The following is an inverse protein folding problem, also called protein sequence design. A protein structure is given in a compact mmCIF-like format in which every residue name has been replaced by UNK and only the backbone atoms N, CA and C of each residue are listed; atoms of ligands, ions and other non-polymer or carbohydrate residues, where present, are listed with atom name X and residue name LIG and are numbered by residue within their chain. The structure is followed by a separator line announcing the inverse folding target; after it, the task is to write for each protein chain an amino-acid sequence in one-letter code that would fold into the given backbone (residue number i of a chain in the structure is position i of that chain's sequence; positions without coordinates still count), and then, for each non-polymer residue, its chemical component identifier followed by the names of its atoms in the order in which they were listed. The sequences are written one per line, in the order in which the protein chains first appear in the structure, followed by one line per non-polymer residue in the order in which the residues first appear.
data_IF_358886750802
#
_entry.id   IF_358886750802
#
_cell.length_a   1.000
_cell.length_b   1.000
_cell.length_c   1.000
_cell.angle_alpha   90.00
_cell.angle_beta   90.00
_cell.angle_gamma   90.00
#
_symmetry.space_group_name_H-M   'P 1'
#
loop_
_entity.id
_entity.type
_entity.pdbx_description
1 polymer ?
#
# COMPACT_ATOMS: atom_id res chain seq x y z
N UNK A 1 -23.40 7.47 -40.22
CA UNK A 1 -24.54 6.75 -39.45
C UNK A 1 -24.00 4.94 -39.19
N UNK A 2 -23.96 4.97 -37.79
CA UNK A 2 -24.12 5.68 -36.48
C UNK A 2 -23.45 4.65 -35.74
N UNK A 3 -22.61 5.46 -34.72
CA UNK A 3 -21.60 4.46 -33.54
C UNK A 3 -22.57 4.75 -32.31
N UNK A 4 -23.91 3.90 -32.12
CA UNK A 4 -25.03 4.13 -31.22
C UNK A 4 -25.71 2.79 -30.77
N UNK A 5 -24.96 1.71 -31.00
CA UNK A 5 -25.48 0.59 -30.24
C UNK A 5 -24.59 -0.64 -29.20
N UNK A 6 -23.79 -0.02 -29.05
CA UNK A 6 -22.99 -0.70 -27.79
C UNK A 6 -23.21 -0.43 -26.21
N UNK A 7 -24.06 0.55 -26.14
CA UNK A 7 -24.36 0.42 -24.60
C UNK A 7 -25.28 -0.09 -24.03
N UNK A 8 -25.25 -1.17 -24.07
CA UNK A 8 -26.54 -1.53 -23.84
C UNK A 8 -26.48 -3.22 -22.72
N UNK A 9 -25.13 -3.26 -21.99
CA UNK A 9 -24.78 -4.59 -21.29
C UNK A 9 -23.88 -3.65 -20.48
N UNK A 10 -24.46 -2.63 -19.17
CA UNK A 10 -23.66 -1.53 -18.48
C UNK A 10 -25.17 -2.08 -17.64
N UNK A 11 -24.86 -3.17 -16.67
CA UNK A 11 -25.17 -3.73 -15.19
C UNK A 11 -25.01 -5.09 -15.03
N UNK A 12 -24.06 -5.53 -14.85
CA UNK A 12 -23.37 -6.50 -14.22
C UNK A 12 -22.66 -6.77 -14.71
N UNK A 13 -21.26 -6.97 -14.03
CA UNK A 13 -19.76 -7.37 -14.09
C UNK A 13 -18.69 -6.35 -13.90
N UNK A 14 -19.21 -5.57 -13.27
CA UNK A 14 -17.94 -4.50 -12.99
C UNK A 14 -17.63 -4.52 -10.94
N UNK A 15 -16.96 -5.38 -10.63
CA UNK A 15 -16.56 -5.77 -9.53
C UNK A 15 -14.93 -6.46 -9.33
N UNK A 16 -14.90 -7.35 -10.66
CA UNK A 16 -13.59 -7.73 -10.82
C UNK A 16 -12.83 -7.16 -11.52
N UNK A 17 -13.11 -6.75 -12.80
CA UNK A 17 -11.75 -6.47 -13.69
C UNK A 17 -11.16 -5.37 -13.22
N UNK A 18 -10.88 -4.53 -12.24
CA UNK A 18 -10.68 -3.20 -11.55
C UNK A 18 -9.60 -3.30 -10.80
N UNK A 19 -9.62 -4.95 -10.17
CA UNK A 19 -8.21 -5.28 -9.28
C UNK A 19 -7.05 -5.71 -10.01
N UNK A 20 -7.41 -6.60 -11.41
CA UNK A 20 -6.55 -6.62 -12.23
C UNK A 20 -5.99 -5.66 -13.30
N UNK A 21 -6.58 -4.72 -13.19
CA UNK A 21 -5.77 -2.77 -13.58
C UNK A 21 -4.62 -2.46 -12.74
N UNK A 22 -4.80 -3.39 -11.22
CA UNK A 22 -3.57 -2.48 -10.34
C UNK A 22 -2.53 -3.82 -10.48
N UNK A 23 -1.58 -2.70 -10.73
CA UNK A 23 -0.04 -2.74 -11.39
C UNK A 23 0.57 -3.99 -9.96
N UNK A 24 -0.24 -3.68 -8.52
CA UNK A 24 -0.22 -4.49 -7.46
C UNK A 24 -0.45 -5.72 -7.27
N UNK A 25 0.31 -6.76 -6.95
CA UNK A 25 -0.09 -7.96 -6.22
C UNK A 25 0.12 -8.41 -5.24
N UNK A 26 -0.14 -9.42 -4.46
CA UNK A 26 0.13 -9.61 -2.72
C UNK A 26 1.22 -10.91 -2.74
N UNK A 27 2.53 -10.19 -2.28
CA UNK A 27 3.85 -11.32 -2.73
C UNK A 27 5.11 -10.38 -3.18
N UNK A 28 4.54 -9.19 -3.97
CA UNK A 28 5.31 -8.84 -4.90
C UNK A 28 6.30 -7.62 -3.66
N UNK A 29 7.86 -8.13 -4.09
CA UNK A 29 8.66 -7.20 -3.21
C UNK A 29 9.60 -6.31 -3.82
N UNK A 30 8.70 -4.61 -3.62
CA UNK A 30 9.92 -3.85 -4.49
C UNK A 30 10.81 -2.86 -3.08
N UNK A 31 11.86 -2.93 -3.82
CA UNK A 31 13.25 -1.99 -3.10
C UNK A 31 12.62 -0.48 -3.32
N UNK A 32 12.92 0.59 -2.23
CA UNK A 32 13.02 1.56 -2.43
C UNK A 32 14.45 2.13 -3.04
N UNK A 33 14.23 3.45 -3.68
CA UNK A 33 15.10 3.47 -4.72
C UNK A 33 15.49 5.35 -4.10
N UNK A 34 14.48 6.06 -3.03
CA UNK A 34 14.85 7.12 -2.63
C UNK A 34 16.21 7.08 -1.91
N UNK A 35 16.54 8.33 -1.51
CA UNK A 35 18.12 8.77 -0.80
C UNK A 35 17.65 8.42 0.47
N UNK A 36 18.11 7.41 0.98
CA UNK A 36 17.77 7.55 3.22
C UNK A 36 17.36 6.34 2.98
N UNK A 37 16.64 5.72 1.99
CA UNK A 37 15.66 4.20 1.96
C UNK A 37 16.94 3.00 1.57
N UNK A 38 18.10 3.23 1.41
CA UNK A 38 19.08 1.99 0.84
C UNK A 38 18.25 0.70 1.83
N UNK A 39 18.46 -0.45 1.21
CA UNK A 39 17.91 -1.73 1.80
C UNK A 39 16.61 -1.72 2.29
N UNK A 40 15.56 -0.86 2.10
CA UNK A 40 14.07 -0.66 2.82
C UNK A 40 13.80 -1.45 1.35
N UNK A 41 12.99 -2.43 1.85
CA UNK A 41 11.83 -2.74 1.15
C UNK A 41 10.11 -2.85 0.81
N UNK A 42 9.43 -2.55 0.44
CA UNK A 42 8.19 -2.89 0.20
C UNK A 42 7.78 -4.04 -0.01
N UNK A 43 6.98 -4.58 0.86
CA UNK A 43 6.23 -5.77 0.77
C UNK A 43 4.28 -5.61 0.29
N UNK A 44 3.97 -6.06 -0.78
CA UNK A 44 2.63 -5.91 -0.65
C UNK A 44 2.04 -7.26 -0.31
N UNK A 45 1.16 -7.02 0.59
CA UNK A 45 0.45 -7.75 1.61
C UNK A 45 -0.93 -8.74 1.13
N UNK A 46 -1.50 -7.19 0.94
CA UNK A 46 -2.88 -7.35 0.55
C UNK A 46 -3.32 -6.35 -0.83
N UNK A 47 -4.19 -6.78 -1.39
CA UNK A 47 -4.67 -5.70 -2.27
C UNK A 47 -6.14 -5.64 -2.44
N UNK A 48 -7.31 -4.84 -2.24
CA UNK A 48 -8.44 -5.16 -1.85
C UNK A 48 -9.26 -3.90 -3.04
N UNK A 49 -10.34 -3.84 -2.22
CA UNK A 49 -11.28 -2.73 -2.70
C UNK A 49 -12.21 -2.77 -1.59
N UNK A 50 -11.97 -1.31 -0.47
CA UNK A 50 -12.69 -1.10 0.34
C UNK A 50 -13.64 -0.65 0.04
N UNK A 51 -15.61 -0.92 0.49
CA UNK A 51 -16.73 -0.36 0.34
C UNK A 51 -16.65 1.22 0.30
N UNK A 52 -16.22 2.01 1.24
CA UNK A 52 -15.86 3.10 1.28
C UNK A 52 -14.70 4.20 0.88
N UNK A 53 -13.87 3.41 0.93
CA UNK A 53 -12.47 3.83 0.41
C UNK A 53 -11.68 3.76 -0.28
N UNK A 54 -12.16 2.91 -1.29
CA UNK A 54 -11.80 1.95 -2.60
C UNK A 54 -11.06 1.00 -2.82
N UNK A 55 -10.23 1.00 -4.07
CA UNK A 55 -9.26 0.14 -4.09
C UNK A 55 -7.51 0.60 -3.46
N UNK A 56 -7.62 -0.34 -2.76
CA UNK A 56 -6.23 -0.14 -1.56
C UNK A 56 -5.19 -1.06 -1.96
N UNK A 57 -3.88 -1.01 -1.50
CA UNK A 57 -2.87 -1.75 -1.20
C UNK A 57 -2.38 -1.43 0.21
N UNK A 58 -2.17 -2.80 0.29
CA UNK A 58 -1.41 -3.02 1.90
C UNK A 58 -0.02 -3.76 2.08
N UNK A 59 0.97 -2.63 2.29
CA UNK A 59 2.38 -2.96 2.46
C UNK A 59 2.82 -2.77 3.61
N UNK A 60 3.59 -4.18 4.01
CA UNK A 60 5.01 -3.56 5.25
C UNK A 60 6.17 -3.33 4.46
N UNK A 61 6.88 -2.40 4.90
CA UNK A 61 7.79 -1.92 5.48
C UNK A 61 8.90 -2.98 5.92
N UNK A 62 9.70 -3.05 5.26
CA UNK A 62 11.12 -3.93 5.28
C UNK A 62 12.06 -3.26 5.32
N UNK A 63 13.26 -3.83 6.43
CA UNK A 63 14.67 -3.59 6.44
C UNK A 63 14.84 -1.98 7.55
N UNK A 64 16.05 -1.86 7.76
CA UNK A 64 16.05 -0.46 9.13
C UNK A 64 15.48 1.25 8.80
N UNK A 65 14.92 1.07 9.30
CA UNK A 65 14.24 2.24 9.03
C UNK A 65 15.05 3.30 10.26
N UNK A 66 15.23 4.76 9.80
CA UNK A 66 16.13 5.40 11.10
C UNK A 66 15.24 7.30 10.91
N UNK A 67 15.64 7.27 12.42
CA UNK A 67 14.65 8.58 12.46
C UNK A 67 15.73 9.85 12.21
N UNK A 68 15.43 10.94 12.66
CA UNK A 68 15.94 12.54 12.73
C UNK A 68 16.88 12.35 14.10
N UNK A 69 16.36 11.50 15.20
CA UNK A 69 17.44 11.64 16.56
C UNK A 69 18.16 10.22 16.48
N UNK A 70 18.34 9.38 15.69
CA UNK A 70 19.35 8.24 15.24
C UNK A 70 18.89 7.38 15.84
N UNK A 71 17.24 6.79 16.49
CA UNK A 71 16.43 5.89 16.79
C UNK A 71 16.50 4.62 15.55
N UNK A 72 16.72 3.52 15.83
CA UNK A 72 16.41 2.65 14.40
C UNK A 72 14.86 2.25 14.89
N UNK A 73 14.23 1.78 14.10
CA UNK A 73 12.70 0.74 14.13
C UNK A 73 13.25 0.11 12.55
N UNK A 74 12.77 -1.63 13.22
CA UNK A 74 12.87 -2.65 12.26
C UNK A 74 11.46 -2.72 11.72
N UNK A 75 11.65 -2.09 10.70
CA UNK A 75 10.28 -1.67 9.23
C UNK A 75 9.17 -1.27 10.35
N UNK A 76 8.03 -1.39 9.58
CA UNK A 76 6.41 -1.29 9.71
C UNK A 76 5.71 -2.69 9.05
N UNK A 77 5.13 -2.74 10.19
CA UNK A 77 4.29 -4.36 9.42
C UNK A 77 3.25 -4.29 8.45
N UNK A 78 2.51 -3.07 8.66
CA UNK A 78 1.65 -2.64 7.92
C UNK A 78 1.25 -0.99 7.55
N UNK A 79 1.08 -0.76 6.06
CA UNK A 79 0.42 0.17 5.79
C UNK A 79 -0.62 0.46 4.54
N UNK A 80 -1.60 0.63 4.69
CA UNK A 80 -2.41 1.34 3.77
C UNK A 80 -2.53 2.28 2.79
N UNK A 81 -2.25 2.14 1.79
CA UNK A 81 -2.03 2.82 0.57
C UNK A 81 -3.24 3.23 -0.85
N UNK A 82 -3.47 4.13 -1.18
CA UNK A 82 -4.09 4.12 -2.46
C UNK A 82 -2.81 3.60 -3.81
N UNK A 83 -3.36 2.74 -5.12
CA UNK A 83 -2.82 2.26 -5.87
C UNK A 83 -1.69 3.31 -6.38
N UNK A 84 -2.89 4.47 -6.79
CA UNK A 84 -1.99 5.92 -7.07
C UNK A 84 -0.43 6.20 -6.48
N UNK A 85 -1.03 6.80 -5.16
CA UNK A 85 0.50 6.91 -4.18
C UNK A 85 1.44 5.78 -4.11
N UNK A 86 1.11 4.36 -4.39
CA UNK A 86 2.10 3.35 -4.47
C UNK A 86 2.78 3.85 -6.00
N UNK A 87 2.21 4.01 -6.57
CA UNK A 87 2.56 3.82 -8.16
C UNK A 87 3.49 5.24 -8.16
N UNK A 88 3.28 6.35 -7.65
CA UNK A 88 4.16 7.70 -7.94
C UNK A 88 5.16 7.43 -6.85
N UNK A 89 5.43 6.37 -6.23
CA UNK A 89 6.57 6.36 -5.53
C UNK A 89 7.92 5.44 -6.07
N UNK A 90 9.00 5.67 -5.68
CA UNK A 90 10.77 5.24 -6.28
C UNK A 90 10.48 3.89 -5.99
N UNK A 91 9.86 3.35 -6.77
CA UNK A 91 10.20 1.92 -6.56
C UNK A 91 11.04 0.96 -7.43
N UNK A 92 11.32 0.06 -7.52
CA UNK A 92 11.91 -0.93 -8.31
C UNK A 92 11.35 -2.19 -8.03
N UNK A 93 10.37 -3.43 -8.61
CA UNK A 93 10.25 -4.68 -8.52
C UNK A 93 11.28 -5.59 -8.09
N UNK A 94 11.65 -6.08 -7.33
CA UNK A 94 12.83 -6.40 -6.87
C UNK A 94 12.36 -8.31 -6.73
N UNK A 95 11.22 -8.91 -6.76
CA UNK A 95 11.25 -10.15 -6.28
C UNK A 95 9.52 -10.19 -6.42
N UNK A 96 9.48 -11.85 -6.06
CA UNK A 96 7.61 -12.28 -5.65
C UNK A 96 7.87 -13.51 -3.95
N UNK A 97 7.17 -13.58 -3.26
CA UNK A 97 7.09 -14.68 -2.69
C UNK A 97 5.56 -15.25 -2.50
N UNK A 98 5.64 -16.47 -2.47
CA UNK A 98 3.83 -17.20 -2.44
C UNK A 98 3.98 -17.07 -0.65
N UNK A 99 4.31 -17.60 0.35
CA UNK A 99 4.30 -17.64 1.59
C UNK A 99 4.45 -16.44 1.85
N UNK A 100 3.45 -15.71 2.44
CA UNK A 100 3.49 -14.11 3.08
C UNK A 100 3.82 -14.20 4.20
N UNK A 101 5.17 -13.64 4.95
CA UNK A 101 4.51 -13.32 6.62
C UNK A 101 3.08 -12.82 7.27
N UNK A 102 3.09 -13.05 8.28
CA UNK A 102 1.61 -13.07 9.10
C UNK A 102 1.40 -11.78 9.93
N UNK A 103 2.78 -11.26 10.25
CA UNK A 103 2.93 -10.06 11.01
C UNK A 103 2.36 -8.89 10.68
N UNK A 104 1.84 -8.45 9.84
CA UNK A 104 0.92 -7.68 9.00
C UNK A 104 -0.98 -7.54 9.71
N UNK A 105 -1.39 -8.92 9.67
CA UNK A 105 -2.72 -9.07 9.73
C UNK A 105 -3.24 -8.54 11.02
N UNK A 106 -2.85 -8.57 11.88
CA UNK A 106 -3.19 -8.07 13.37
C UNK A 106 -3.18 -6.74 13.07
N UNK A 107 -2.56 -5.58 12.72
CA UNK A 107 -2.77 -4.32 12.45
C UNK A 107 -3.63 -4.02 11.66
N UNK A 108 -3.87 -4.99 10.32
CA UNK A 108 -4.79 -4.74 9.09
C UNK A 108 -6.15 -4.97 10.01
N UNK A 109 -6.37 -6.10 10.86
CA UNK A 109 -7.81 -5.97 11.64
C UNK A 109 -7.91 -4.87 12.10
N UNK A 110 -6.95 -4.15 12.86
CA UNK A 110 -7.01 -3.22 13.66
C UNK A 110 -7.55 -1.93 12.82
N UNK A 111 -6.93 -1.82 11.89
CA UNK A 111 -6.93 -0.66 10.74
C UNK A 111 -8.43 -1.07 9.66
N UNK A 112 -8.65 -2.00 9.66
CA UNK A 112 -10.50 -2.33 8.95
C UNK A 112 -10.85 -1.95 10.23
N UNK A 113 -11.38 -2.32 11.31
CA UNK A 113 -12.50 -1.98 12.21
C UNK A 113 -12.89 -0.16 12.41
N UNK A 114 -11.39 0.88 12.29
CA UNK A 114 -11.23 1.73 12.18
C UNK A 114 -11.63 2.09 11.13
N UNK A 115 -11.29 2.19 9.64
CA UNK A 115 -11.86 2.23 8.44
C UNK A 115 -13.38 1.96 8.13
N UNK A 116 -13.94 0.92 8.84
CA UNK A 116 -15.22 0.68 8.53
C UNK A 116 -16.20 1.74 9.37
N UNK A 117 -15.82 1.94 10.73
CA UNK A 117 -16.11 3.16 11.27
C UNK A 117 -15.85 4.65 10.75
N UNK A 118 -15.13 4.97 9.96
CA UNK A 118 -14.20 6.16 9.24
C UNK A 118 -13.41 6.87 9.96
N UNK A 119 -12.85 6.13 10.92
CA UNK A 119 -11.58 6.96 12.04
C UNK A 119 -10.42 6.57 11.19
N UNK A 120 -10.29 5.55 10.12
CA UNK A 120 -8.81 5.12 9.75
C UNK A 120 -9.37 5.60 7.58
N UNK A 121 -7.96 5.57 7.09
CA UNK A 121 -8.03 5.53 5.44
C UNK A 121 -6.84 5.22 4.95
N UNK A 122 -6.57 5.99 3.70
CA UNK A 122 -5.39 5.35 2.91
C UNK A 122 -3.83 6.65 2.76
N UNK A 123 -3.28 6.21 3.29
CA UNK A 123 -2.19 6.64 2.87
C UNK A 123 -2.19 7.40 0.65
N UNK A 124 -2.25 8.41 0.70
CA UNK A 124 -2.57 9.37 -0.52
C UNK A 124 -1.32 9.93 -0.53
N UNK A 125 0.32 9.71 -0.23
CA UNK A 125 1.73 10.63 -0.63
C UNK A 125 2.15 9.17 -0.78
N UNK A 126 3.53 9.25 -1.78
CA UNK A 126 4.51 8.51 -1.93
C UNK A 126 4.92 7.99 -0.48
N UNK A 127 5.72 6.73 -0.94
CA UNK A 127 6.28 5.89 0.29
C UNK A 127 7.35 6.67 1.38
N UNK A 128 7.78 7.18 0.78
CA UNK A 128 9.49 7.77 1.02
C UNK A 128 8.64 9.23 2.00
N UNK A 129 7.73 10.09 1.86
CA UNK A 129 7.13 10.83 2.27
C UNK A 129 6.15 10.22 3.59
N UNK A 130 5.62 9.64 3.90
CA UNK A 130 4.61 9.05 4.30
C UNK A 130 5.81 8.16 5.15
N UNK A 131 6.80 7.72 4.98
CA UNK A 131 8.00 7.21 6.42
C UNK A 131 8.61 8.34 6.62
N UNK A 132 9.06 9.64 6.05
CA UNK A 132 9.77 10.80 6.37
C UNK A 132 8.59 11.30 7.61
N UNK A 133 7.12 11.19 7.14
CA UNK A 133 6.16 12.00 8.49
C UNK A 133 6.11 11.09 9.71
N UNK A 134 6.45 10.05 9.13
CA UNK A 134 6.29 8.78 10.49
C UNK A 134 7.73 8.62 11.35
N UNK A 135 8.81 8.84 10.88
CA UNK A 135 10.08 8.75 11.28
C UNK A 135 10.30 10.23 12.17
N UNK A 136 9.56 11.33 11.42
CA UNK A 136 9.78 12.54 12.47
C UNK A 136 9.22 12.52 13.45
N UNK A 137 8.18 11.93 13.53
CA UNK A 137 7.07 11.73 14.93
C UNK A 137 7.50 11.19 15.85
N UNK A 138 8.31 10.13 15.12
CA UNK A 138 8.93 9.29 16.03
C UNK A 138 10.01 9.76 16.90
N UNK A 139 10.67 10.31 16.52
CA UNK A 139 12.09 11.17 16.88
C UNK A 139 11.92 11.95 18.18
N UNK A 140 10.97 12.08 18.70
CA UNK A 140 10.78 12.77 20.11
C UNK A 140 10.04 12.22 21.22
N UNK A 141 10.02 10.50 20.64
CA UNK A 141 9.62 9.65 21.38
C UNK A 141 10.67 9.39 22.30
#
# INVERSE_FOLDING_TARGET
MNARLSRLFATRIDTVSDIAELEFEAGQIWTMTDDGYAGVSVLVTKVERHKTLGASVHVSIRGTLRTKGGSELEGVPHLPFTPEALAASNLDLIGYINDLPDDWEDMYEDWLSDAEMGEAGLFSLPVCEVLDTIMSKLAWL
#
